data_IF_494837325256
#
_entry.id   IF_494837325256
#
_cell.length_a   1.000
_cell.length_b   1.000
_cell.length_c   1.000
_cell.angle_alpha   90.00
_cell.angle_beta   90.00
_cell.angle_gamma   90.00
#
_symmetry.space_group_name_H-M   'P 1'
#
loop_
_entity.id
_entity.type
_entity.pdbx_description
1 polymer ?
#
# COMPACT_ATOMS: atom_id res chain seq x y z
N UNK A 1 0.23 -22.55 -5.94
CA UNK A 1 0.50 -23.11 -4.95
C UNK A 1 2.42 -22.31 -4.21
N UNK A 2 1.61 -22.48 -2.83
CA UNK A 2 2.46 -21.51 -2.04
C UNK A 2 3.84 -22.43 -2.36
N UNK A 3 4.25 -23.26 -2.36
CA UNK A 3 5.91 -24.31 -2.72
C UNK A 3 6.05 -23.87 -3.82
N UNK A 4 4.92 -24.07 -5.07
CA UNK A 4 5.58 -23.21 -6.43
C UNK A 4 6.25 -21.74 -6.53
N UNK A 5 5.88 -21.04 -5.45
CA UNK A 5 5.93 -19.54 -6.01
C UNK A 5 7.34 -19.34 -4.77
N UNK A 6 7.89 -20.06 -3.73
CA UNK A 6 8.82 -20.39 -3.13
C UNK A 6 10.35 -20.87 -3.69
N UNK A 7 10.01 -22.13 -4.62
CA UNK A 7 10.46 -22.36 -5.42
C UNK A 7 11.21 -21.82 -6.64
N UNK A 8 10.21 -20.74 -6.49
CA UNK A 8 10.19 -19.74 -8.05
C UNK A 8 11.52 -18.95 -7.22
N UNK A 9 11.15 -18.79 -6.18
CA UNK A 9 12.00 -17.48 -5.26
C UNK A 9 13.37 -18.06 -5.04
N UNK A 10 13.91 -19.40 -5.69
CA UNK A 10 14.78 -19.65 -4.52
C UNK A 10 14.91 -20.28 -3.28
N UNK A 11 13.50 -19.94 -2.56
CA UNK A 11 13.24 -20.03 -1.34
C UNK A 11 12.96 -21.55 -0.70
N UNK A 12 12.80 -21.74 0.60
CA UNK A 12 12.36 -23.07 1.55
C UNK A 12 11.31 -22.29 1.76
N UNK A 13 10.35 -23.29 1.66
CA UNK A 13 8.82 -23.14 2.03
C UNK A 13 8.47 -22.16 3.32
N UNK A 14 9.32 -22.43 4.38
CA UNK A 14 9.20 -21.92 5.74
C UNK A 14 9.50 -20.19 5.80
N UNK A 15 10.83 -20.19 4.81
CA UNK A 15 11.34 -18.87 4.60
C UNK A 15 10.59 -18.08 4.04
N UNK A 16 9.89 -18.26 2.75
CA UNK A 16 8.36 -17.68 2.06
C UNK A 16 7.30 -17.69 2.52
N UNK A 17 7.00 -18.52 3.69
CA UNK A 17 5.88 -18.00 4.60
C UNK A 17 6.22 -16.67 5.50
N UNK A 18 7.26 -16.86 5.75
CA UNK A 18 7.91 -16.25 7.40
C UNK A 18 7.99 -14.64 6.50
N UNK A 19 8.55 -14.95 5.34
CA UNK A 19 8.25 -13.04 4.50
C UNK A 19 6.92 -12.85 4.51
N UNK A 20 6.21 -13.62 3.37
CA UNK A 20 4.89 -12.81 3.58
C UNK A 20 3.60 -13.04 5.26
N UNK A 21 4.01 -13.33 5.32
CA UNK A 21 3.93 -13.09 7.20
C UNK A 21 4.41 -11.44 7.52
N UNK A 22 5.81 -11.22 7.68
CA UNK A 22 6.19 -10.32 7.93
C UNK A 22 5.41 -9.14 6.94
N UNK A 23 5.61 -9.69 5.99
CA UNK A 23 5.09 -8.05 4.81
C UNK A 23 3.53 -8.13 5.12
N UNK A 24 2.62 -8.71 5.35
CA UNK A 24 1.46 -8.93 6.05
C UNK A 24 1.19 -7.97 7.34
N UNK A 25 1.85 -8.41 8.30
CA UNK A 25 2.05 -7.34 9.57
C UNK A 25 2.64 -6.12 9.47
N UNK A 26 3.37 -6.19 8.40
CA UNK A 26 4.10 -4.33 8.29
C UNK A 26 2.76 -3.13 7.20
N UNK A 27 1.63 -4.28 6.57
CA UNK A 27 0.48 -2.91 6.48
C UNK A 27 -0.07 -2.66 7.58
N UNK A 28 -0.18 -1.60 7.22
CA UNK A 28 -1.14 -0.53 8.73
C UNK A 28 -2.49 -0.53 8.58
N UNK A 29 -3.10 -0.72 9.78
CA UNK A 29 -4.24 -1.11 10.41
C UNK A 29 -5.02 0.16 9.58
N UNK A 30 -6.46 0.34 9.16
CA UNK A 30 -7.46 1.26 8.88
C UNK A 30 -7.12 2.20 9.51
N UNK A 31 -6.87 1.78 11.08
CA UNK A 31 -7.29 3.04 11.98
C UNK A 31 -6.17 3.74 12.42
N UNK A 32 -4.51 2.96 12.45
CA UNK A 32 -3.31 3.54 12.25
C UNK A 32 -3.13 4.50 10.66
N UNK A 33 -4.04 4.16 9.58
CA UNK A 33 -3.58 5.12 8.69
C UNK A 33 -4.47 6.21 9.11
N UNK A 34 -5.92 6.59 9.46
CA UNK A 34 -6.79 7.40 10.07
C UNK A 34 -6.07 8.44 10.91
N UNK A 35 -5.12 7.74 11.76
CA UNK A 35 -4.96 8.51 12.77
C UNK A 35 -3.08 8.98 12.21
N UNK A 36 -2.59 8.86 11.41
CA UNK A 36 -1.73 9.45 10.35
C UNK A 36 -2.23 10.19 9.28
N UNK A 37 -3.23 9.74 8.72
CA UNK A 37 -3.71 11.14 8.12
C UNK A 37 -4.14 12.26 9.07
N UNK A 38 -4.73 12.07 9.89
CA UNK A 38 -4.94 13.45 10.83
C UNK A 38 -3.87 13.99 11.42
N UNK A 39 -2.70 13.40 11.49
CA UNK A 39 -1.55 14.22 12.26
C UNK A 39 -0.35 14.96 10.92
N UNK A 40 -0.83 14.26 10.31
CA UNK A 40 -0.38 15.08 8.80
C UNK A 40 -0.98 16.27 8.45
N UNK A 41 0.11 17.29 7.85
CA UNK A 41 -0.33 18.85 7.77
C UNK A 41 -1.45 18.80 6.21
N UNK A 42 -2.26 19.18 6.67
CA UNK A 42 -3.45 19.88 5.51
C UNK A 42 -2.74 20.17 4.33
N UNK A 43 -2.77 19.61 3.20
CA UNK A 43 -2.51 19.44 1.91
C UNK A 43 -3.04 20.88 1.08
N UNK A 44 -2.73 21.80 0.51
CA UNK A 44 -3.34 23.09 0.24
C UNK A 44 -3.98 22.69 -1.30
N UNK A 45 -5.56 23.00 -0.61
CA UNK A 45 -6.60 22.84 -2.22
C UNK A 45 -6.33 23.75 -2.92
N UNK A 46 -6.07 23.18 -3.86
CA UNK A 46 -6.02 24.20 -5.80
C UNK A 46 -7.60 23.89 -6.13
N UNK A 47 -8.62 24.37 -5.99
CA UNK A 47 -10.24 23.99 -6.69
C UNK A 47 -9.77 23.84 -8.06
N UNK A 48 -9.24 24.93 -9.00
CA UNK A 48 -8.75 24.56 -10.47
C UNK A 48 -8.33 23.85 -10.59
N UNK A 49 -7.09 23.29 -9.97
CA UNK A 49 -6.27 22.11 -10.40
C UNK A 49 -7.40 20.73 -10.43
N UNK A 50 -8.32 20.53 -9.62
CA UNK A 50 -8.79 19.46 -9.39
C UNK A 50 -10.02 19.70 -10.51
N UNK A 51 -10.85 20.80 -11.17
CA UNK A 51 -11.60 21.09 -12.38
C UNK A 51 -10.42 20.80 -13.23
N UNK A 52 -9.52 20.94 -13.16
CA UNK A 52 -8.57 21.12 -14.74
C UNK A 52 -8.42 19.84 -15.37
N UNK A 53 -7.92 18.71 -13.79
CA UNK A 53 -7.84 17.43 -14.06
C UNK A 53 -9.15 16.62 -14.35
N UNK A 54 -10.12 16.62 -13.90
CA UNK A 54 -11.56 16.20 -14.35
C UNK A 54 -11.67 16.88 -15.91
N UNK A 55 -11.48 17.77 -16.17
CA UNK A 55 -11.25 18.24 -17.89
C UNK A 55 -10.41 17.34 -18.26
N UNK A 56 -9.42 16.70 -17.92
CA UNK A 56 -8.59 15.86 -18.92
C UNK A 56 -8.48 14.80 -18.93
N UNK A 57 -9.45 14.34 -18.29
CA UNK A 57 -10.15 12.90 -18.25
C UNK A 57 -9.03 11.96 -17.55
N UNK A 58 -8.52 12.20 -16.74
CA UNK A 58 -7.54 11.99 -15.29
C UNK A 58 -8.48 11.62 -14.61
N UNK A 59 -8.88 10.45 -14.30
CA UNK A 59 -9.66 9.16 -13.40
C UNK A 59 -8.57 8.43 -12.55
#
# INVERSE_FOLDING_TARGET
>A
MLKARAEQDGKSLTAYVRDLLNEEAATPTPDEVMAKIAADEPVPYNPDFIRQAMRDGHR
#
